data_IF_253010490718
#
_entry.id   IF_253010490718
#
_cell.length_a   1.000
_cell.length_b   1.000
_cell.length_c   1.000
_cell.angle_alpha   90.00
_cell.angle_beta   90.00
_cell.angle_gamma   90.00
#
_symmetry.space_group_name_H-M   'P 1'
#
loop_
_entity.id
_entity.type
_entity.pdbx_description
1 polymer ?
#
# COMPACT_ATOMS: atom_id res chain seq x y z
N UNK A 1 20.41 15.56 -13.58
CA UNK A 1 19.23 15.59 -14.26
C UNK A 1 19.26 15.68 -15.74
N UNK A 2 19.62 16.66 -16.02
CA UNK A 2 19.54 17.36 -17.39
C UNK A 2 20.46 16.55 -18.79
N UNK A 3 21.88 16.23 -18.14
CA UNK A 3 22.50 15.03 -18.61
C UNK A 3 21.77 13.57 -19.04
N UNK A 4 20.98 13.38 -18.23
CA UNK A 4 20.23 12.31 -18.64
C UNK A 4 18.65 12.34 -19.06
N UNK A 5 18.64 13.12 -19.97
CA UNK A 5 17.62 14.01 -21.09
C UNK A 5 16.55 14.45 -20.25
N UNK A 6 16.62 14.49 -18.68
CA UNK A 6 14.96 15.51 -18.52
C UNK A 6 15.53 16.91 -18.97
N UNK A 7 14.02 17.31 -19.30
CA UNK A 7 13.78 18.82 -19.62
C UNK A 7 13.76 19.85 -18.23
N UNK A 8 14.46 20.77 -18.49
CA UNK A 8 14.38 22.04 -17.80
C UNK A 8 13.19 22.31 -17.19
N UNK A 9 12.23 22.27 -17.81
CA UNK A 9 10.75 22.47 -16.66
C UNK A 9 10.41 21.21 -15.42
N UNK A 10 11.02 20.15 -16.28
CA UNK A 10 10.70 18.70 -15.47
C UNK A 10 11.50 18.94 -14.20
N UNK A 11 12.72 19.48 -14.68
CA UNK A 11 13.90 19.81 -13.41
C UNK A 11 13.31 20.18 -12.59
N UNK A 12 12.98 21.66 -12.81
CA UNK A 12 12.57 22.40 -11.77
C UNK A 12 11.32 21.70 -11.37
N UNK A 13 10.45 21.42 -11.84
CA UNK A 13 9.29 20.15 -11.05
C UNK A 13 9.85 19.39 -9.46
N UNK A 14 10.95 19.08 -10.24
CA UNK A 14 11.96 18.17 -9.46
C UNK A 14 12.50 18.45 -8.49
N UNK A 15 12.84 19.68 -8.75
CA UNK A 15 13.53 20.18 -7.77
C UNK A 15 13.31 21.22 -6.70
N UNK A 16 11.59 21.16 -7.10
CA UNK A 16 10.41 22.75 -6.46
C UNK A 16 11.43 24.06 -6.48
N UNK A 17 11.85 24.26 -7.59
CA UNK A 17 13.17 25.29 -8.07
C UNK A 17 11.87 26.56 -8.94
N UNK A 18 12.45 27.58 -9.79
CA UNK A 18 12.09 28.27 -10.73
C UNK A 18 12.46 27.51 -11.76
N UNK A 19 11.59 27.33 -12.71
CA UNK A 19 12.44 27.33 -14.15
C UNK A 19 13.66 28.65 -14.29
N UNK A 20 13.74 29.11 -14.07
CA UNK A 20 14.35 30.68 -14.21
C UNK A 20 15.84 29.90 -13.95
N UNK A 21 16.32 29.72 -12.48
CA UNK A 21 17.37 29.12 -11.98
C UNK A 21 17.49 27.75 -12.31
N UNK A 22 16.71 26.98 -12.73
CA UNK A 22 17.39 25.80 -13.90
C UNK A 22 17.94 26.23 -14.96
N UNK A 23 17.48 27.23 -15.40
CA UNK A 23 18.02 27.68 -16.58
C UNK A 23 19.44 28.38 -16.41
N UNK A 24 19.50 28.94 -15.63
CA UNK A 24 20.84 29.56 -15.25
C UNK A 24 21.80 29.01 -15.46
N UNK A 25 21.41 27.36 -14.04
CA UNK A 25 22.61 26.41 -13.89
C UNK A 25 22.72 25.50 -15.01
N UNK A 26 21.62 25.29 -16.04
CA UNK A 26 22.24 24.42 -17.55
C UNK A 26 22.58 24.99 -18.12
N UNK A 27 22.76 26.42 -17.91
CA UNK A 27 23.53 27.16 -19.20
C UNK A 27 25.06 27.78 -18.64
N UNK A 28 25.18 27.49 -16.70
CA UNK A 28 26.64 27.58 -16.54
C UNK A 28 27.34 26.16 -16.73
N UNK A 29 26.74 24.94 -16.42
CA UNK A 29 27.21 23.99 -16.92
C UNK A 29 27.61 23.48 -17.81
N UNK A 30 26.86 24.10 -19.34
CA UNK A 30 27.20 24.14 -20.54
C UNK A 30 28.57 25.05 -20.94
N UNK A 31 28.29 25.62 -20.05
CA UNK A 31 30.07 26.87 -20.31
C UNK A 31 30.95 25.95 -19.54
N UNK A 32 30.70 24.96 -18.52
CA UNK A 32 32.11 24.32 -18.08
C UNK A 32 32.21 22.89 -18.60
N UNK A 33 30.97 22.48 -19.36
CA UNK A 33 31.31 21.10 -19.83
C UNK A 33 30.36 20.75 -21.47
N UNK A 34 31.49 21.55 -22.29
CA UNK A 34 30.66 21.21 -23.71
C UNK A 34 30.34 19.61 -24.32
N UNK A 35 30.33 18.93 -23.65
CA UNK A 35 30.01 17.69 -23.44
C UNK A 35 28.30 17.07 -23.15
N UNK A 36 28.07 18.03 -22.31
CA UNK A 36 26.78 17.86 -21.23
C UNK A 36 25.20 17.88 -22.58
N UNK A 37 25.52 19.07 -23.38
CA UNK A 37 24.48 19.13 -24.20
C UNK A 37 24.75 17.38 -25.49
N UNK A 38 26.09 17.46 -25.56
CA UNK A 38 25.85 15.81 -26.63
C UNK A 38 25.52 14.78 -25.92
N UNK A 39 26.28 14.45 -24.61
CA UNK A 39 25.11 13.43 -23.56
C UNK A 39 23.91 13.71 -23.18
N UNK A 40 23.10 14.83 -23.42
CA UNK A 40 21.62 15.15 -22.84
C UNK A 40 21.16 14.35 -24.33
N UNK A 41 21.47 15.33 -25.55
CA UNK A 41 20.95 14.49 -27.19
C UNK A 41 20.68 12.99 -27.34
N UNK A 42 22.09 12.77 -26.69
CA UNK A 42 22.14 10.98 -27.11
C UNK A 42 21.42 10.53 -25.75
N UNK A 43 21.25 10.79 -24.38
CA UNK A 43 20.24 10.36 -23.94
C UNK A 43 19.07 10.21 -23.92
N UNK A 44 18.45 11.87 -24.66
CA UNK A 44 16.92 11.72 -25.68
C UNK A 44 16.85 10.90 -26.70
N UNK A 45 17.57 11.08 -27.33
CA UNK A 45 17.56 9.55 -28.91
C UNK A 45 18.09 8.22 -27.68
N UNK A 46 18.58 7.88 -27.49
CA UNK A 46 18.13 6.59 -26.76
C UNK A 46 17.30 6.34 -25.66
N UNK A 47 16.11 7.24 -25.05
CA UNK A 47 15.22 7.18 -24.97
C UNK A 47 13.74 6.74 -25.67
N UNK A 48 14.07 8.13 -26.78
CA UNK A 48 13.20 7.58 -28.15
C UNK A 48 13.51 6.33 -28.70
N UNK A 49 14.41 5.66 -29.27
CA UNK A 49 14.84 4.62 -29.07
C UNK A 49 14.63 3.47 -28.63
N UNK A 50 14.77 3.50 -27.45
CA UNK A 50 14.10 2.53 -26.44
C UNK A 50 12.45 2.58 -25.68
N UNK A 51 11.60 3.57 -26.54
CA UNK A 51 10.25 4.18 -26.81
C UNK A 51 9.59 2.87 -27.37
N UNK A 52 10.05 2.82 -28.87
CA UNK A 52 9.49 1.29 -29.81
C UNK A 52 9.53 0.06 -29.49
N UNK A 53 10.13 -0.69 -28.93
CA UNK A 53 9.80 -1.95 -27.90
C UNK A 53 9.07 -1.62 -26.64
N UNK A 54 8.90 -0.04 -26.06
CA UNK A 54 8.37 -0.27 -24.77
C UNK A 54 7.10 -0.21 -25.34
N UNK A 55 6.12 0.71 -26.40
CA UNK A 55 5.23 1.00 -26.72
C UNK A 55 4.64 -0.65 -26.95
N UNK A 56 5.22 -1.55 -27.41
CA UNK A 56 4.79 -2.48 -27.86
C UNK A 56 4.37 -3.89 -26.75
N UNK A 57 5.42 -3.42 -25.55
CA UNK A 57 5.38 -3.74 -24.21
C UNK A 57 3.86 -3.06 -23.77
N UNK A 58 3.86 -1.84 -23.81
CA UNK A 58 2.53 -1.38 -23.28
C UNK A 58 1.05 -1.64 -23.98
N UNK A 59 1.25 -2.10 -25.18
CA UNK A 59 0.00 -2.99 -25.94
C UNK A 59 -0.20 -4.32 -25.65
N UNK A 60 0.67 -4.81 -25.42
CA UNK A 60 0.63 -6.05 -24.65
C UNK A 60 0.18 -6.10 -23.17
N UNK A 61 0.88 -5.54 -22.31
CA UNK A 61 -0.25 -5.44 -21.16
C UNK A 61 -1.66 -4.70 -20.99
N UNK A 62 -1.91 -4.15 -21.95
CA UNK A 62 -3.24 -3.39 -22.14
C UNK A 62 -4.22 -4.44 -22.58
N UNK A 63 -4.18 -4.87 -23.48
CA UNK A 63 -4.91 -6.41 -24.18
C UNK A 63 -4.77 -7.63 -23.27
N UNK A 64 -3.98 -7.80 -21.88
CA UNK A 64 -3.57 -8.66 -21.23
C UNK A 64 -4.69 -8.51 -19.96
N UNK A 65 -4.38 -7.46 -19.09
CA UNK A 65 -5.31 -6.97 -18.45
C UNK A 65 -6.65 -6.18 -18.87
N UNK A 66 -7.05 -6.73 -19.81
CA UNK A 66 -8.17 -6.38 -20.82
C UNK A 66 -9.29 -7.59 -20.67
N UNK A 67 -8.03 -8.54 -21.14
CA UNK A 67 -8.42 -9.81 -21.19
C UNK A 67 -8.93 -10.75 -19.65
N UNK A 68 -7.67 -9.97 -19.06
CA UNK A 68 -8.12 -11.44 -17.66
C UNK A 68 -8.32 -10.63 -16.09
N UNK A 69 -8.22 -9.05 -16.38
CA UNK A 69 -8.74 -8.02 -15.33
C UNK A 69 -7.57 -7.95 -14.55
N UNK A 70 -6.63 -8.57 -14.62
CA UNK A 70 -5.16 -8.81 -13.54
C UNK A 70 -3.95 -7.92 -14.38
N UNK A 71 -3.09 -7.59 -13.44
CA UNK A 71 -2.13 -7.06 -13.85
C UNK A 71 -0.97 -8.70 -13.57
N UNK A 72 0.08 -8.73 -15.06
CA UNK A 72 0.55 -9.63 -14.81
C UNK A 72 1.88 -9.29 -13.65
N UNK A 73 1.55 -11.24 -13.58
CA UNK A 73 2.97 -11.47 -11.93
C UNK A 73 3.86 -12.14 -12.11
N UNK A 74 4.74 -11.99 -11.48
CA UNK A 74 6.09 -12.50 -11.44
C UNK A 74 6.10 -13.80 -11.33
N UNK A 75 5.39 -14.23 -11.17
CA UNK A 75 5.51 -16.00 -10.45
C UNK A 75 4.36 -16.74 -11.13
N UNK A 76 3.81 -16.40 -12.33
CA UNK A 76 3.44 -16.53 -13.87
C UNK A 76 4.30 -17.47 -14.24
N UNK A 77 2.94 -18.73 -14.47
CA UNK A 77 4.05 -20.44 -15.36
C UNK A 77 4.69 -18.96 -16.71
N UNK A 78 3.60 -18.82 -17.19
CA UNK A 78 4.04 -17.98 -18.51
C UNK A 78 5.56 -17.32 -18.83
N UNK A 79 6.38 -17.30 -19.35
CA UNK A 79 7.48 -16.44 -19.65
C UNK A 79 7.33 -15.14 -20.59
N UNK A 80 6.30 -14.98 -20.98
CA UNK A 80 5.89 -13.72 -21.72
C UNK A 80 5.40 -12.42 -20.86
N UNK A 81 3.91 -13.10 -19.98
CA UNK A 81 3.78 -12.71 -18.54
C UNK A 81 4.58 -12.22 -17.59
N UNK A 82 5.51 -13.22 -17.10
CA UNK A 82 6.80 -12.68 -16.17
C UNK A 82 7.74 -11.82 -16.73
N UNK A 83 7.65 -11.42 -17.92
CA UNK A 83 8.39 -10.48 -18.84
C UNK A 83 7.82 -8.97 -18.79
N UNK A 84 6.38 -8.95 -18.49
CA UNK A 84 5.96 -7.87 -18.64
C UNK A 84 5.80 -7.26 -17.28
N UNK A 85 5.49 -8.19 -16.37
CA UNK A 85 5.58 -8.24 -14.70
C UNK A 85 6.65 -6.97 -14.39
N UNK A 86 8.06 -7.31 -14.92
CA UNK A 86 9.67 -7.30 -14.71
C UNK A 86 9.12 -5.60 -15.33
N UNK A 87 8.76 -5.61 -16.75
CA UNK A 87 8.89 -4.34 -17.48
C UNK A 87 8.33 -3.17 -16.51
N UNK A 88 6.46 -3.67 -16.29
CA UNK A 88 6.11 -2.87 -15.57
C UNK A 88 6.71 -2.51 -14.01
N UNK A 89 6.96 -3.23 -13.77
CA UNK A 89 7.70 -2.85 -12.28
C UNK A 89 8.87 -1.81 -12.61
N UNK A 90 10.08 -2.05 -13.83
CA UNK A 90 10.61 -1.13 -14.06
C UNK A 90 10.18 0.51 -14.36
N UNK A 91 8.80 0.24 -14.87
CA UNK A 91 7.96 1.66 -15.51
C UNK A 91 7.83 2.19 -14.02
N UNK A 92 7.15 1.41 -13.22
CA UNK A 92 6.63 2.31 -11.59
C UNK A 92 7.74 3.09 -10.83
N UNK A 93 9.16 2.39 -11.23
CA UNK A 93 10.69 2.80 -10.58
C UNK A 93 10.50 4.18 -11.37
N UNK A 94 10.47 3.97 -12.41
CA UNK A 94 10.54 5.05 -13.72
C UNK A 94 9.52 6.54 -13.45
N UNK A 95 8.52 5.97 -13.21
CA UNK A 95 8.15 7.08 -12.94
C UNK A 95 8.24 7.58 -10.87
N UNK A 96 8.08 6.81 -10.45
CA UNK A 96 8.50 7.47 -8.91
C UNK A 96 10.00 8.54 -9.10
N UNK A 97 10.71 7.96 -10.11
CA UNK A 97 11.86 8.81 -10.31
C UNK A 97 11.75 10.13 -11.03
N UNK A 98 10.25 10.33 -11.56
CA UNK A 98 9.92 11.08 -12.43
C UNK A 98 10.59 11.25 -13.65
N UNK A 99 11.15 10.13 -14.13
CA UNK A 99 11.67 10.13 -15.59
C UNK A 99 11.08 9.15 -16.28
N UNK A 100 9.99 8.50 -16.42
CA UNK A 100 9.29 7.97 -17.11
C UNK A 100 8.80 8.68 -18.44
N UNK A 101 8.89 7.88 -19.67
CA UNK A 101 8.54 8.50 -21.12
C UNK A 101 7.22 9.09 -20.80
N UNK A 102 6.79 10.17 -21.53
CA UNK A 102 5.75 10.61 -21.53
C UNK A 102 4.82 9.82 -22.12
N UNK A 103 4.78 9.49 -23.27
CA UNK A 103 3.84 8.61 -24.04
C UNK A 103 3.56 6.93 -23.25
N UNK A 104 4.78 6.64 -23.07
CA UNK A 104 4.09 5.66 -22.00
C UNK A 104 3.36 5.72 -20.65
N UNK A 105 3.72 6.84 -20.32
CA UNK A 105 2.91 6.97 -18.97
C UNK A 105 1.87 7.69 -19.01
N UNK A 106 1.66 8.35 -20.04
CA UNK A 106 -0.04 8.42 -20.76
C UNK A 106 -0.75 7.23 -21.19
N UNK A 107 -0.04 6.34 -21.83
CA UNK A 107 -0.72 4.73 -22.19
C UNK A 107 -1.09 3.89 -20.67
N UNK A 108 -0.35 4.32 -19.72
CA UNK A 108 -0.14 3.23 -18.43
C UNK A 108 -1.37 3.76 -17.61
N UNK A 109 -1.56 5.21 -18.02
CA UNK A 109 -2.87 5.94 -16.98
C UNK A 109 -4.23 5.29 -17.61
N UNK A 110 -4.37 4.75 -18.77
CA UNK A 110 -5.70 3.94 -18.35
C UNK A 110 -5.82 3.58 -17.67
N UNK A 111 -4.72 2.57 -17.37
CA UNK A 111 -4.96 1.46 -16.34
C UNK A 111 -5.34 2.00 -14.90
N UNK A 112 -6.13 1.67 -14.28
CA UNK A 112 -6.71 2.22 -12.82
C UNK A 112 -5.36 1.16 -12.01
N UNK A 113 -5.06 2.10 -10.93
CA UNK A 113 -4.32 1.67 -9.84
C UNK A 113 -2.58 1.07 -10.42
N UNK A 114 -2.46 1.33 -11.29
CA UNK A 114 -1.41 0.85 -12.42
C UNK A 114 -0.06 1.30 -11.59
N UNK A 115 -0.13 1.77 -10.99
CA UNK A 115 1.27 2.73 -9.58
C UNK A 115 1.18 1.80 -8.71
N UNK A 116 -0.07 1.12 -8.07
CA UNK A 116 0.11 0.89 -6.80
C UNK A 116 1.52 -0.87 -7.10
N UNK A 117 2.02 -0.88 -5.99
CA UNK A 117 3.08 -1.92 -6.11
C UNK A 117 1.85 -3.35 -6.03
N UNK A 118 2.51 -4.62 -6.62
CA UNK A 118 1.61 -5.52 -6.53
C UNK A 118 2.24 -6.04 -4.87
N UNK A 119 3.11 -5.60 -4.51
CA UNK A 119 3.30 -5.99 -2.72
C UNK A 119 2.36 -5.46 -2.10
N UNK A 120 2.04 -4.33 -2.36
CA UNK A 120 1.32 -3.86 -1.19
C UNK A 120 -0.62 -3.79 -2.09
N UNK A 121 -1.10 -4.08 -3.00
CA UNK A 121 -1.84 -4.65 -3.16
C UNK A 121 -2.11 -6.45 -2.53
N UNK A 122 -1.29 -7.49 -2.47
CA UNK A 122 -1.38 -8.76 -1.87
C UNK A 122 -1.52 -8.31 -0.76
N UNK A 123 -0.55 -6.78 0.39
CA UNK A 123 -0.98 -6.97 1.37
C UNK A 123 -2.30 -6.75 2.46
N UNK A 124 -2.72 -5.40 1.32
CA UNK A 124 -4.08 -5.26 1.52
C UNK A 124 -5.02 -6.50 1.72
N UNK A 125 -4.78 -7.65 0.29
CA UNK A 125 -5.52 -8.39 0.32
C UNK A 125 -5.47 -9.44 1.31
N UNK A 126 -4.29 -9.80 1.94
CA UNK A 126 -4.09 -10.86 3.03
C UNK A 126 -4.83 -9.54 4.24
N UNK A 127 -4.39 -8.69 4.48
CA UNK A 127 -5.03 -7.78 5.71
C UNK A 127 -6.79 -8.07 5.46
N UNK A 128 -7.30 -7.96 4.56
CA UNK A 128 -9.12 -8.12 4.30
C UNK A 128 -9.59 -9.54 4.68
N UNK A 129 -8.49 -10.58 3.82
CA UNK A 129 -8.73 -12.07 4.41
C UNK A 129 -8.63 -12.18 6.09
N UNK A 130 -7.99 -11.72 6.89
CA UNK A 130 -7.15 -11.64 7.90
C UNK A 130 -8.88 -11.26 8.74
N UNK A 131 -9.37 -9.52 8.38
CA UNK A 131 -10.19 -9.14 9.05
C UNK A 131 -11.72 -10.36 8.32
N UNK A 132 -11.76 -10.73 7.20
CA UNK A 132 -12.95 -11.47 7.50
C UNK A 132 -12.83 -12.70 8.15
N UNK A 133 -11.68 -13.66 7.86
CA UNK A 133 -11.63 -14.90 8.83
C UNK A 133 -12.26 -14.06 10.61
N UNK A 134 -11.17 -13.00 11.11
CA UNK A 134 -11.98 -12.38 11.99
C UNK A 134 -13.38 -12.46 12.52
N UNK A 135 -13.62 -11.77 11.82
CA UNK A 135 -15.06 -11.70 11.75
C UNK A 135 -15.95 -12.96 11.87
N UNK A 136 -15.94 -13.86 11.09
CA UNK A 136 -16.63 -14.68 10.82
C UNK A 136 -16.05 -15.62 12.21
N UNK A 137 -15.16 -15.53 12.50
CA UNK A 137 -14.41 -16.55 14.00
C UNK A 137 -15.33 -15.76 14.72
N UNK A 138 -15.63 -14.27 15.26
CA UNK A 138 -16.48 -13.74 16.02
C UNK A 138 -17.60 -14.51 15.87
N UNK A 139 -18.23 -13.95 14.67
CA UNK A 139 -19.43 -14.03 14.50
C UNK A 139 -19.92 -15.80 14.62
N UNK A 140 -19.39 -17.07 14.61
CA UNK A 140 -19.38 -18.43 15.58
C UNK A 140 -19.42 -18.09 16.13
N UNK A 141 -19.31 -17.50 17.27
CA UNK A 141 -19.55 -17.20 19.05
C UNK A 141 -18.27 -17.92 19.49
N UNK A 142 -17.40 -17.88 19.08
CA UNK A 142 -15.85 -17.63 19.35
C UNK A 142 -15.72 -17.01 20.58
N UNK A 143 -15.02 -17.49 21.39
CA UNK A 143 -14.36 -16.39 22.53
C UNK A 143 -13.12 -15.65 21.53
N UNK A 144 -12.70 -14.17 22.11
CA UNK A 144 -11.70 -13.60 21.27
C UNK A 144 -10.16 -14.14 20.99
N UNK A 145 -9.59 -14.36 19.67
CA UNK A 145 -9.12 -15.68 19.51
C UNK A 145 -7.86 -15.20 20.16
N UNK A 146 -6.53 -15.90 20.74
CA UNK A 146 -5.66 -16.10 21.46
C UNK A 146 -3.89 -16.86 20.89
N UNK A 147 -3.23 -15.75 21.12
CA UNK A 147 -1.55 -16.42 20.60
C UNK A 147 -0.79 -16.66 21.54
N UNK A 148 -1.51 -17.24 22.73
CA UNK A 148 -0.86 -18.20 23.51
C UNK A 148 -0.35 -19.38 23.29
N UNK A 149 0.80 -19.67 23.97
CA UNK A 149 1.50 -21.08 23.82
C UNK A 149 0.38 -22.02 23.65
N UNK A 150 0.46 -23.13 23.09
CA UNK A 150 -1.04 -24.49 23.26
C UNK A 150 -2.14 -23.66 22.50
N UNK A 151 -2.27 -22.88 22.04
CA UNK A 151 -2.88 -22.93 20.93
C UNK A 151 -2.47 -22.76 19.46
N UNK A 152 -3.11 -23.38 18.57
CA UNK A 152 -2.99 -23.95 17.08
C UNK A 152 -3.98 -23.72 15.72
N UNK A 153 -3.29 -23.04 14.59
CA UNK A 153 -4.15 -23.37 13.84
C UNK A 153 -5.00 -21.74 13.63
N UNK A 154 -6.00 -21.68 12.99
CA UNK A 154 -6.27 -20.38 12.97
C UNK A 154 -6.58 -19.40 14.01
N UNK A 155 -6.61 -20.06 15.10
CA UNK A 155 -7.30 -19.54 16.43
C UNK A 155 -5.80 -18.78 17.15
N UNK A 156 -4.31 -19.07 16.61
CA UNK A 156 -2.71 -18.73 17.14
C UNK A 156 -2.81 -17.74 16.01
N UNK A 157 -3.17 -17.76 15.01
CA UNK A 157 -3.22 -16.64 13.46
C UNK A 157 -3.74 -15.24 14.00
N UNK A 158 -5.07 -15.80 13.45
CA UNK A 158 -5.85 -14.80 14.45
C UNK A 158 -5.40 -14.09 15.63
N UNK A 159 -4.94 -14.56 16.72
CA UNK A 159 -4.88 -13.66 17.81
C UNK A 159 -3.43 -12.88 17.90
N UNK A 160 -2.54 -13.39 16.66
CA UNK A 160 -1.08 -13.09 16.65
C UNK A 160 -1.55 -11.70 15.47
N UNK A 161 -2.21 -11.81 14.69
CA UNK A 161 -2.35 -10.92 14.14
C UNK A 161 -3.49 -9.39 14.83
N UNK A 162 -4.40 -9.98 15.23
CA UNK A 162 -4.82 -9.13 16.23
C UNK A 162 -3.70 -8.16 17.14
N UNK A 163 -3.44 -8.81 17.54
CA UNK A 163 -2.16 -8.24 18.77
C UNK A 163 -1.40 -7.84 17.91
N UNK A 164 -1.00 -7.83 16.72
CA UNK A 164 -0.21 -6.93 15.89
C UNK A 164 -0.94 -5.27 15.51
N UNK A 165 -2.44 -6.16 14.86
CA UNK A 165 -3.19 -4.21 14.54
C UNK A 165 -3.38 -3.56 15.69
N UNK A 166 -3.73 -4.30 16.93
CA UNK A 166 -3.65 -3.70 18.76
C UNK A 166 -2.37 -2.41 18.71
N UNK A 167 -1.38 -3.09 18.34
CA UNK A 167 -0.27 -2.31 19.01
C UNK A 167 0.17 -1.38 17.84
N UNK A 168 -0.18 -1.70 16.04
CA UNK A 168 -0.02 -0.22 15.06
C UNK A 168 -1.06 0.67 15.96
N UNK A 169 -2.38 0.57 15.96
CA UNK A 169 -2.92 1.79 16.61
C UNK A 169 -2.78 2.22 17.63
N UNK A 170 -2.22 1.61 18.96
CA UNK A 170 -1.59 2.48 19.62
C UNK A 170 -0.52 3.20 19.39
N UNK A 171 -0.30 2.99 18.47
CA UNK A 171 1.26 3.62 17.66
C UNK A 171 1.41 4.99 16.64
N UNK A 172 0.27 4.48 16.13
CA UNK A 172 -0.39 6.01 15.62
C UNK A 172 -0.09 5.34 13.86
N UNK A 173 0.02 3.86 13.92
CA UNK A 173 0.57 3.32 12.57
C UNK A 173 -0.44 2.41 11.79
N UNK A 174 -2.00 2.34 12.50
CA UNK A 174 -2.53 1.72 11.80
C UNK A 174 -3.28 3.43 10.83
N UNK A 175 -3.65 2.76 9.26
CA UNK A 175 -4.21 3.33 8.56
C UNK A 175 -5.58 4.01 9.22
N UNK A 176 -6.30 4.56 9.29
CA UNK A 176 -7.40 5.28 9.43
C UNK A 176 -8.65 4.22 8.99
N UNK A 177 -8.67 4.32 7.51
CA UNK A 177 -9.31 3.20 6.77
C UNK A 177 -9.21 1.81 7.12
N UNK A 178 -8.19 1.66 8.26
CA UNK A 178 -8.28 -0.07 8.35
C UNK A 178 -8.42 -0.61 10.07
N UNK A 179 -8.51 0.86 10.42
CA UNK A 179 -9.35 0.90 12.02
C UNK A 179 -10.61 1.22 11.64
N UNK A 180 -11.21 1.91 11.22
CA UNK A 180 -12.76 1.71 10.31
C UNK A 180 -13.56 0.46 10.17
N UNK A 181 -12.71 0.07 9.25
CA UNK A 181 -12.83 -1.48 8.68
C UNK A 181 -12.89 -2.48 9.91
N UNK A 182 -11.94 -2.23 10.95
CA UNK A 182 -12.17 -3.55 12.04
C UNK A 182 -13.36 -3.25 13.10
N UNK A 183 -13.56 -1.25 13.38
CA UNK A 183 -14.28 -1.02 14.15
C UNK A 183 -16.09 -1.64 13.84
N UNK A 184 -16.24 -1.58 12.20
CA UNK A 184 -16.99 -2.26 11.47
C UNK A 184 -17.77 -3.46 11.78
N UNK A 185 -16.42 -3.85 10.88
CA UNK A 185 -16.92 -6.05 10.95
C UNK A 185 -16.40 -6.43 12.47
N UNK A 186 -15.83 -6.37 13.47
CA UNK A 186 -15.70 -6.55 14.85
C UNK A 186 -15.32 -5.45 15.91
N UNK A 187 -16.54 -5.23 16.37
CA UNK A 187 -16.81 -4.24 17.46
C UNK A 187 -16.24 -5.19 18.64
N UNK A 188 -15.49 -3.74 19.21
CA UNK A 188 -14.81 -4.21 20.81
C UNK A 188 -13.85 -4.85 20.51
N UNK A 189 -12.95 -4.75 19.29
CA UNK A 189 -11.71 -5.17 18.73
C UNK A 189 -10.68 -5.00 19.68
N UNK A 190 -10.31 -3.50 20.10
CA UNK A 190 -9.56 -3.10 21.12
C UNK A 190 -9.47 -3.34 22.22
N UNK A 191 -10.36 -3.53 23.07
CA UNK A 191 -11.06 -3.67 24.55
C UNK A 191 -10.77 -5.54 24.75
N UNK A 192 -11.28 -6.17 23.77
CA UNK A 192 -11.52 -7.42 23.67
C UNK A 192 -12.48 -7.98 25.18
N UNK A 193 -12.20 -9.13 25.78
CA UNK A 193 -13.44 -8.94 26.65
C UNK A 193 -13.39 -8.63 27.73
N UNK A 194 -13.55 -7.22 27.93
CA UNK A 194 -13.59 -6.49 29.43
C UNK A 194 -14.78 -5.76 29.15
N UNK A 195 -16.08 -6.17 28.12
CA UNK A 195 -16.83 -5.35 27.73
C UNK A 195 -18.23 -6.51 28.64
N UNK A 196 -18.18 -7.46 28.55
CA UNK A 196 -19.21 -8.63 28.65
C UNK A 196 -18.80 -8.47 30.25
N UNK A 197 -18.81 -7.92 31.12
CA UNK A 197 -19.12 -8.23 32.96
C UNK A 197 -20.68 -7.79 32.57
N UNK A 198 -21.88 -8.61 33.01
CA UNK A 198 -22.74 -8.46 33.02
C UNK A 198 -23.37 -7.59 34.66
N UNK A 199 -24.26 -6.92 33.89
CA UNK A 199 -25.13 -5.91 35.23
C UNK A 199 -24.85 -6.23 36.70
N UNK A 200 -24.46 -5.52 37.84
CA UNK A 200 -24.66 -6.09 39.09
C UNK A 200 -25.50 -6.14 39.58
N UNK A 201 -25.93 -7.60 39.67
CA UNK A 201 -27.36 -7.48 41.07
C UNK A 201 -26.41 -7.63 42.16
N UNK A 202 -25.93 -6.39 42.63
CA UNK A 202 -25.79 -5.78 43.84
C UNK A 202 -26.61 -5.37 44.77
N UNK A 203 -27.66 -5.53 44.39
CA UNK A 203 -28.88 -4.48 45.09
C UNK A 203 -29.87 -5.61 45.47
N UNK A 204 -29.51 -6.39 46.55
CA UNK A 204 -30.53 -6.70 47.62
C UNK A 204 -29.65 -7.03 48.16
N UNK A 205 -29.64 -6.56 49.57
CA UNK A 205 -30.36 -6.50 51.47
C UNK A 205 -29.89 -5.25 51.64
N UNK A 206 -30.40 -4.38 51.85
CA UNK A 206 -30.35 -3.35 53.50
C UNK A 206 -31.59 -2.73 53.63
N UNK A 207 -32.45 -3.87 53.74
CA UNK A 207 -34.35 -3.34 54.89
C UNK A 207 -34.12 -4.18 55.43
N UNK A 208 -33.74 -5.11 56.56
CA UNK A 208 -34.58 -5.95 57.57
C UNK A 208 -33.54 -5.91 58.63
N UNK A 209 -32.70 -5.40 59.71
CA UNK A 209 -32.90 -5.29 60.80
C UNK A 209 -33.16 -4.45 61.79
N UNK A 210 -34.29 -3.68 62.12
CA UNK A 210 -34.75 -2.56 62.84
C UNK A 210 -35.43 -3.88 63.66
N UNK A 211 -34.66 -4.63 64.98
CA UNK A 211 -35.32 -4.54 65.98
C UNK A 211 -34.02 -5.12 67.21
N UNK A 212 -34.37 -4.47 68.47
CA UNK A 212 -34.32 -4.71 69.68
C UNK A 212 -32.35 -4.66 70.48
N UNK A 213 -32.73 -3.68 71.19
CA UNK A 213 -32.33 -3.85 72.81
C UNK A 213 -30.71 -4.23 73.04
N UNK A 214 -29.96 -3.46 74.32
CA UNK A 214 -30.30 -2.93 75.27
C UNK A 214 -29.77 -2.12 75.87
N UNK A 215 -29.50 -1.61 76.82
CA UNK A 215 -29.99 -1.16 78.55
C UNK A 215 -29.53 -0.08 78.88
#
# INVERSE_FOLDING_TARGET
>A
MYRKGLSRKKIAELARVKVSAVTSHVTAAKAADPGLKAEHRAAVDDAARNAAPGIKRLYQLLAMVEATGRFPSRSAEDKAERELAEWLRRRRRDADAGILNPVIGAGLSVLPDWRRKPREAREDQQWQDHLQQLAAYTAAGHPWPRATPGVTGLEKDLGGWLRSQRYKFRHGDLSPARSDALDAAVPGWLTGRKAAAEPSDDDVDQSRAGMFRTR
#
